data_IF_672486033572
#
_entry.id   IF_672486033572
#
_cell.length_a   1.000
_cell.length_b   1.000
_cell.length_c   1.000
_cell.angle_alpha   90.00
_cell.angle_beta   90.00
_cell.angle_gamma   90.00
#
_symmetry.space_group_name_H-M   'P 1'
#
loop_
_entity.id
_entity.type
_entity.pdbx_description
1 polymer ?
#
# COMPACT_ATOMS: atom_id res chain seq x y z
N UNK A 1 13.78 15.46 68.11
CA UNK A 1 14.35 16.27 67.68
C UNK A 1 15.31 15.29 65.99
N UNK A 2 16.06 14.26 66.71
CA UNK A 2 16.74 13.17 65.99
C UNK A 2 15.66 12.04 64.68
N UNK A 3 14.72 12.00 65.44
CA UNK A 3 13.53 11.00 64.45
C UNK A 3 12.65 12.15 63.86
N UNK A 4 12.83 13.45 63.41
CA UNK A 4 11.89 14.11 62.43
C UNK A 4 12.83 14.56 61.52
N UNK A 5 14.58 14.56 61.67
CA UNK A 5 15.50 14.36 60.52
C UNK A 5 15.75 13.10 60.04
N UNK A 6 15.64 11.75 60.88
CA UNK A 6 15.49 10.95 60.56
C UNK A 6 14.68 10.61 59.02
N UNK A 7 13.19 10.88 59.92
CA UNK A 7 11.92 10.73 58.51
C UNK A 7 11.53 11.78 57.65
N UNK A 8 12.53 13.03 57.82
CA UNK A 8 12.73 13.30 56.36
C UNK A 8 13.70 13.45 55.63
N UNK A 9 15.07 12.70 55.85
CA UNK A 9 15.78 12.02 54.90
C UNK A 9 15.52 10.86 54.68
N UNK A 10 14.40 9.70 55.03
CA UNK A 10 13.83 8.92 54.11
C UNK A 10 12.62 9.17 53.43
N UNK A 11 12.07 10.33 53.60
CA UNK A 11 10.55 10.67 52.88
C UNK A 11 11.74 11.62 51.36
N UNK A 12 13.00 12.48 51.47
CA UNK A 12 13.81 13.19 50.97
C UNK A 12 14.50 11.51 49.81
N UNK A 13 15.00 10.45 50.25
CA UNK A 13 14.86 9.37 49.28
C UNK A 13 13.84 8.39 48.68
N UNK A 14 12.38 9.08 49.38
CA UNK A 14 11.55 7.75 48.40
C UNK A 14 10.95 9.57 47.53
N UNK A 15 11.30 10.49 47.73
CA UNK A 15 11.15 11.63 46.45
C UNK A 15 12.20 11.25 45.41
N UNK A 16 13.23 11.44 45.63
CA UNK A 16 14.25 10.99 44.52
C UNK A 16 14.08 9.95 43.72
N UNK A 17 13.75 8.25 44.45
CA UNK A 17 13.93 6.83 43.92
C UNK A 17 12.12 7.76 42.78
N UNK A 18 11.19 8.06 43.61
CA UNK A 18 9.75 8.34 42.52
C UNK A 18 10.10 8.88 41.65
N UNK A 19 11.13 9.96 41.10
CA UNK A 19 11.44 10.76 40.70
C UNK A 19 12.53 10.20 38.82
N UNK A 20 13.11 9.15 39.97
CA UNK A 20 14.10 8.64 39.08
C UNK A 20 13.37 7.33 38.21
N UNK A 21 11.97 6.81 38.75
CA UNK A 21 11.35 5.83 37.89
C UNK A 21 10.77 6.33 37.37
N UNK A 22 9.94 7.76 37.60
CA UNK A 22 9.22 8.78 36.53
C UNK A 22 10.03 8.79 35.39
N UNK A 23 11.15 9.17 35.59
CA UNK A 23 11.66 9.89 34.41
C UNK A 23 12.46 8.59 33.57
N UNK A 24 12.85 7.29 34.21
CA UNK A 24 12.76 5.84 33.39
C UNK A 24 11.64 5.91 32.49
N UNK A 25 10.30 5.49 33.18
CA UNK A 25 8.84 5.64 32.10
C UNK A 25 8.93 6.31 30.96
N UNK A 26 8.98 7.51 31.50
CA UNK A 26 8.94 8.97 30.23
C UNK A 26 10.21 8.50 29.16
N UNK A 27 11.25 7.97 29.58
CA UNK A 27 12.66 7.89 28.43
C UNK A 27 12.05 6.23 27.64
N UNK A 28 11.19 5.79 28.52
CA UNK A 28 10.83 4.46 27.58
C UNK A 28 9.59 4.65 26.78
N UNK A 29 9.18 5.91 27.15
CA UNK A 29 7.47 5.88 26.63
C UNK A 29 8.62 6.48 25.20
N UNK A 30 9.25 7.49 25.61
CA UNK A 30 9.78 8.31 24.37
C UNK A 30 10.52 7.45 23.06
N UNK A 31 11.22 6.57 23.72
CA UNK A 31 11.83 5.12 22.48
C UNK A 31 10.79 4.54 22.01
N UNK A 32 9.70 4.31 22.25
CA UNK A 32 8.58 3.56 22.13
C UNK A 32 7.88 3.92 20.84
N UNK A 33 7.27 5.47 21.23
CA UNK A 33 7.09 6.20 19.60
C UNK A 33 8.12 6.12 18.86
N UNK A 34 9.50 6.88 19.34
CA UNK A 34 10.80 6.30 17.88
C UNK A 34 10.75 5.56 17.42
N UNK A 35 10.79 4.51 17.67
CA UNK A 35 10.73 2.94 17.24
C UNK A 35 9.35 2.90 16.14
N UNK A 36 8.47 3.43 16.65
CA UNK A 36 6.72 3.32 15.80
C UNK A 36 7.13 3.93 14.52
N UNK A 37 8.09 4.98 14.50
CA UNK A 37 7.92 5.75 13.38
C UNK A 37 8.98 5.43 12.13
N UNK A 38 9.91 4.22 12.43
CA UNK A 38 10.54 3.65 11.10
C UNK A 38 9.93 2.56 10.43
N UNK A 39 8.40 2.69 10.56
CA UNK A 39 7.48 2.03 9.57
C UNK A 39 7.34 2.29 8.13
N UNK A 40 8.41 3.34 7.47
CA UNK A 40 8.16 4.27 6.14
C UNK A 40 8.44 3.16 5.34
N UNK A 41 7.53 2.81 4.62
CA UNK A 41 7.16 1.81 3.53
C UNK A 41 7.94 2.54 2.63
N UNK A 42 8.66 1.74 1.48
CA UNK A 42 9.00 2.40 0.27
C UNK A 42 8.19 2.91 -0.21
N UNK A 43 8.62 4.33 -1.01
CA UNK A 43 7.42 4.72 -2.78
C UNK A 43 7.79 4.06 -3.58
N UNK A 44 7.36 3.38 -3.46
CA UNK A 44 7.48 2.77 -5.08
C UNK A 44 7.35 3.88 -6.27
N UNK A 45 8.31 4.21 -6.84
CA UNK A 45 8.29 5.69 -8.00
C UNK A 45 8.17 5.23 -8.91
N UNK A 46 9.21 3.66 -9.44
CA UNK A 46 9.32 3.07 -10.92
C UNK A 46 8.38 2.34 -10.35
N UNK A 47 7.35 1.83 -11.65
CA UNK A 47 6.94 0.80 -12.16
C UNK A 47 7.67 -0.65 -12.53
N UNK A 48 8.87 -0.47 -12.73
CA UNK A 48 9.36 -1.90 -12.90
C UNK A 48 9.69 -2.50 -12.19
N UNK A 49 9.87 -2.21 -10.76
CA UNK A 49 10.50 -2.19 -9.29
C UNK A 49 8.90 -2.94 -8.85
N UNK A 50 7.93 -3.11 -9.62
CA UNK A 50 6.94 -4.01 -9.16
C UNK A 50 7.07 -5.48 -9.46
N UNK A 51 7.37 -6.56 -8.88
CA UNK A 51 7.68 -7.89 -9.30
C UNK A 51 6.16 -8.35 -8.70
N UNK A 52 5.57 -9.04 -9.78
CA UNK A 52 4.40 -10.05 -9.44
C UNK A 52 5.04 -11.36 -9.12
N UNK A 53 4.29 -11.83 -7.78
CA UNK A 53 4.10 -13.60 -7.81
C UNK A 53 3.55 -14.68 -8.30
N UNK A 54 4.15 -15.88 -9.10
CA UNK A 54 3.76 -16.64 -10.09
C UNK A 54 2.18 -16.84 -9.62
N UNK A 55 1.73 -17.12 -8.34
CA UNK A 55 0.51 -17.19 -7.40
C UNK A 55 0.21 -16.52 -6.54
N UNK A 56 -0.91 -16.04 -5.75
CA UNK A 56 -1.44 -15.57 -4.44
C UNK A 56 -1.59 -13.92 -4.46
N UNK A 57 -1.50 -13.39 -6.16
CA UNK A 57 -1.34 -12.04 -6.22
C UNK A 57 -2.50 -11.18 -5.21
N UNK A 58 -1.67 -10.76 -4.46
CA UNK A 58 -2.16 -9.47 -3.77
C UNK A 58 -2.64 -7.90 -4.60
N UNK A 59 -3.83 -7.89 -4.15
CA UNK A 59 -4.15 -6.66 -5.41
C UNK A 59 -3.56 -5.30 -4.24
N UNK A 60 -3.89 -5.20 -3.31
CA UNK A 60 -2.85 -3.77 -2.08
C UNK A 60 -1.25 -4.02 -2.70
N UNK A 61 -0.70 -4.89 -2.52
CA UNK A 61 0.82 -4.99 -2.99
C UNK A 61 0.98 -4.75 -4.32
N UNK A 62 0.34 -5.43 -5.32
CA UNK A 62 1.10 -5.41 -6.41
C UNK A 62 -0.03 -5.00 -7.33
N UNK A 63 -1.29 -5.30 -7.68
CA UNK A 63 -2.29 -4.84 -8.66
C UNK A 63 -2.72 -3.50 -8.73
N UNK A 64 -3.23 -2.82 -7.36
CA UNK A 64 -2.55 -1.43 -6.77
C UNK A 64 -1.92 -0.50 -7.25
N UNK A 65 -0.52 -0.66 -6.31
CA UNK A 65 0.43 0.21 -7.12
C UNK A 65 1.00 0.28 -8.50
N UNK A 66 0.76 -1.32 -9.36
CA UNK A 66 0.68 -0.85 -10.52
C UNK A 66 -0.25 -0.44 -11.24
N UNK A 67 -1.13 -0.43 -11.44
CA UNK A 67 -2.44 0.39 -11.99
C UNK A 67 -2.43 1.95 -11.76
N UNK A 68 -1.72 2.18 -10.44
CA UNK A 68 -1.59 3.47 -9.92
C UNK A 68 -0.69 4.17 -10.55
N UNK A 69 0.56 3.59 -10.20
CA UNK A 69 1.82 4.24 -11.03
C UNK A 69 1.38 3.83 -12.71
N UNK A 70 1.23 3.34 -13.26
CA UNK A 70 1.23 3.17 -14.85
C UNK A 70 0.28 3.65 -15.32
N UNK A 71 -0.97 4.03 -14.94
CA UNK A 71 -1.77 4.77 -15.36
C UNK A 71 -2.77 5.64 -14.71
N UNK A 72 -2.85 5.62 -13.31
CA UNK A 72 -3.83 6.34 -12.67
C UNK A 72 -3.03 7.28 -12.49
N UNK A 73 -1.35 8.01 -12.21
CA UNK A 73 -0.95 9.21 -11.89
C UNK A 73 -0.39 9.65 -13.27
N UNK A 74 -0.60 9.12 -14.56
CA UNK A 74 -0.21 9.75 -15.74
C UNK A 74 -1.33 10.70 -16.19
N UNK A 75 -2.25 11.41 -15.25
CA UNK A 75 -3.54 12.22 -15.66
C UNK A 75 -4.08 11.52 -16.33
N UNK A 76 -4.83 10.14 -16.84
CA UNK A 76 -5.58 9.20 -17.47
C UNK A 76 -6.02 8.59 -16.95
N UNK A 77 -6.52 7.74 -15.67
CA UNK A 77 -7.76 6.89 -14.89
C UNK A 77 -7.55 7.38 -13.55
N UNK A 78 -7.64 8.26 -13.28
CA UNK A 78 -7.72 8.28 -11.74
C UNK A 78 -8.96 9.35 -11.25
N UNK A 79 -8.83 9.56 -10.37
CA UNK A 79 -10.69 10.41 -10.11
C UNK A 79 -11.05 11.42 -10.45
N UNK A 80 -9.93 12.10 -10.78
CA UNK A 80 -10.68 13.21 -11.62
C UNK A 80 -10.67 13.17 -12.75
N UNK A 81 -9.25 12.66 -13.65
CA UNK A 81 -9.13 12.54 -15.01
C UNK A 81 -9.64 11.20 -15.08
N UNK A 82 -11.01 10.60 -15.17
CA UNK A 82 -11.35 9.44 -16.01
C UNK A 82 -11.12 9.25 -17.26
N UNK A 83 -10.60 9.06 -18.18
CA UNK A 83 -10.79 9.09 -19.69
C UNK A 83 -11.42 7.84 -20.06
N UNK A 84 -12.55 7.74 -20.66
CA UNK A 84 -13.24 6.47 -21.28
C UNK A 84 -14.25 6.59 -20.20
N UNK A 85 -14.37 7.29 -19.01
CA UNK A 85 -15.00 6.84 -17.48
C UNK A 85 -14.51 5.53 -17.36
N UNK A 86 -12.96 5.31 -16.68
CA UNK A 86 -12.35 4.37 -16.79
C UNK A 86 -11.09 5.06 -14.91
N UNK A 87 -11.39 4.36 -13.86
CA UNK A 87 -10.84 4.79 -12.78
C UNK A 87 -10.03 3.75 -12.46
N UNK A 88 -8.88 3.79 -12.70
CA UNK A 88 -7.53 2.47 -11.98
C UNK A 88 -7.51 2.77 -10.65
N UNK A 89 -7.35 3.76 -9.47
CA UNK A 89 -7.02 3.83 -8.43
C UNK A 89 -8.01 3.12 -6.89
N UNK A 90 -8.73 2.93 -7.09
CA UNK A 90 -8.71 1.78 -6.26
C UNK A 90 -9.81 0.68 -6.83
N UNK A 91 -10.26 -0.45 -5.79
CA UNK A 91 -10.59 -1.81 -5.97
C UNK A 91 -12.38 -1.65 -6.86
N UNK A 92 -12.76 -0.84 -6.20
CA UNK A 92 -14.24 -1.10 -6.87
C UNK A 92 -14.60 -0.18 -7.97
N UNK A 93 -14.16 0.95 -8.02
CA UNK A 93 -14.01 1.08 -9.49
C UNK A 93 -13.31 0.53 -10.63
N UNK A 94 -12.39 -0.67 -10.32
CA UNK A 94 -11.93 -1.34 -11.42
C UNK A 94 -13.03 -2.58 -11.88
N UNK A 95 -13.96 -2.88 -11.53
CA UNK A 95 -14.66 -3.73 -11.33
C UNK A 95 -16.61 -2.83 -11.96
N UNK A 96 -16.32 -1.47 -11.91
CA UNK A 96 -17.71 -0.93 -12.16
C UNK A 96 -17.24 0.28 -13.59
N UNK A 97 -16.03 0.50 -13.95
CA UNK A 97 -15.51 0.92 -14.77
C UNK A 97 -15.90 0.05 -16.09
N UNK A 98 -16.01 1.02 -17.36
CA UNK A 98 -16.22 0.49 -18.66
C UNK A 98 -17.22 -0.62 -19.04
N UNK A 99 -18.26 -0.25 -17.76
CA UNK A 99 -19.83 -1.26 -17.79
C UNK A 99 -19.50 -2.10 -16.96
N UNK A 100 -18.31 -2.38 -16.05
CA UNK A 100 -17.83 -3.59 -15.74
C UNK A 100 -17.39 -4.27 -16.23
N UNK A 101 -16.98 -4.16 -17.57
CA UNK A 101 -16.23 -5.23 -18.34
C UNK A 101 -15.21 -5.09 -18.34
N UNK A 102 -14.21 -4.32 -17.75
CA UNK A 102 -12.96 -3.59 -17.53
C UNK A 102 -11.83 -4.81 -16.91
N UNK A 103 -12.45 -5.64 -15.98
CA UNK A 103 -12.11 -7.01 -15.02
C UNK A 103 -13.39 -7.65 -14.85
N UNK A 104 -13.15 -9.30 -15.92
CA UNK A 104 -13.97 -10.20 -15.51
C UNK A 104 -13.61 -11.54 -14.29
N UNK A 105 -14.05 -11.55 -12.80
CA UNK A 105 -13.12 -12.14 -12.12
C UNK A 105 -13.25 -14.00 -12.92
N UNK A 106 -12.11 -14.33 -12.87
CA UNK A 106 -11.87 -15.78 -13.57
C UNK A 106 -11.59 -15.93 -14.69
N UNK A 107 -11.85 -14.80 -16.01
CA UNK A 107 -11.67 -14.63 -16.86
C UNK A 107 -10.99 -13.81 -17.94
N UNK A 108 -9.57 -14.16 -17.48
CA UNK A 108 -9.09 -13.20 -17.60
C UNK A 108 -8.60 -12.56 -19.93
N UNK A 109 -9.00 -13.55 -20.06
CA UNK A 109 -9.16 -13.26 -21.66
C UNK A 109 -10.32 -12.69 -22.38
N UNK A 110 -11.53 -12.20 -21.19
CA UNK A 110 -12.68 -11.54 -21.19
C UNK A 110 -12.28 -10.58 -21.28
N UNK A 111 -11.32 -10.03 -20.10
CA UNK A 111 -11.28 -8.64 -19.13
C UNK A 111 -10.45 -7.56 -20.47
N UNK A 112 -11.23 -6.94 -20.76
CA UNK A 112 -10.45 -5.44 -21.53
C UNK A 112 -9.20 -5.00 -21.10
N UNK A 113 -9.02 -4.97 -19.69
CA UNK A 113 -7.88 -4.42 -19.08
C UNK A 113 -6.84 -5.15 -19.83
N UNK A 114 -6.61 -6.90 -19.62
CA UNK A 114 -5.72 -7.65 -20.03
C UNK A 114 -5.64 -7.50 -21.45
N UNK A 115 -6.69 -7.56 -22.38
CA UNK A 115 -6.71 -7.37 -23.76
C UNK A 115 -6.10 -6.16 -24.35
N UNK A 116 -5.71 -5.31 -23.79
CA UNK A 116 -4.63 -3.81 -23.68
C UNK A 116 -3.65 -4.14 -23.16
N UNK A 117 -3.19 -4.99 -22.14
CA UNK A 117 -2.18 -4.73 -21.50
C UNK A 117 -0.95 -5.74 -22.68
N UNK A 118 -1.86 -6.31 -23.73
CA UNK A 118 -1.44 -7.75 -24.41
C UNK A 118 -1.50 -7.37 -25.85
N UNK A 119 -1.83 -5.95 -25.95
CA UNK A 119 -1.66 -5.40 -27.94
C UNK A 119 -3.19 -6.00 -28.67
N UNK A 120 -4.25 -6.73 -27.57
CA UNK A 120 -5.17 -7.24 -28.73
C UNK A 120 -6.04 -6.33 -28.69
N UNK A 121 -6.32 -5.05 -28.12
CA UNK A 121 -7.43 -4.18 -28.26
C UNK A 121 -6.27 -2.64 -27.79
N UNK A 122 -6.75 -1.94 -28.95
CA UNK A 122 -6.14 -0.73 -28.82
C UNK A 122 -6.80 0.48 -27.64
N UNK A 123 -5.66 1.16 -27.49
CA UNK A 123 -5.92 2.33 -26.81
C UNK A 123 -5.05 3.25 -27.03
N UNK A 124 -5.33 4.55 -26.77
CA UNK A 124 -4.86 5.94 -27.26
C UNK A 124 -3.56 6.28 -27.23
N UNK A 125 -2.42 5.55 -26.28
CA UNK A 125 -1.26 5.56 -25.90
C UNK A 125 -0.41 4.18 -26.23
N UNK A 126 0.00 3.74 -26.83
CA UNK A 126 0.66 2.39 -26.74
C UNK A 126 1.70 2.17 -25.14
N UNK A 127 0.62 1.43 -25.10
CA UNK A 127 0.75 0.88 -23.22
C UNK A 127 1.57 -0.72 -22.86
N UNK A 128 1.59 -1.17 -23.67
CA UNK A 128 1.98 -2.54 -24.37
C UNK A 128 3.53 -2.35 -24.09
N UNK A 129 4.31 -1.30 -24.53
CA UNK A 129 6.00 -0.86 -24.32
C UNK A 129 6.27 -0.39 -23.24
N UNK A 130 5.55 -0.02 -22.34
CA UNK A 130 5.60 0.26 -21.06
C UNK A 130 5.88 -0.43 -19.66
N UNK A 131 5.10 -1.86 -20.32
CA UNK A 131 4.79 -2.76 -19.36
C UNK A 131 5.90 -3.67 -20.01
N UNK A 132 5.89 -5.11 -18.69
CA UNK A 132 7.40 -6.09 -18.74
C UNK A 132 6.30 -7.43 -18.66
N UNK A 133 6.58 -8.23 -19.48
CA UNK A 133 5.95 -9.82 -18.96
C UNK A 133 5.70 -9.95 -17.49
N UNK A 134 6.95 -10.13 -16.79
CA UNK A 134 5.84 -9.87 -15.17
C UNK A 134 5.20 -9.37 -15.04
N UNK A 135 4.70 -8.23 -15.35
CA UNK A 135 3.51 -7.26 -14.72
C UNK A 135 2.48 -8.00 -16.04
N UNK A 136 2.57 -8.29 -16.88
CA UNK A 136 1.33 -8.70 -17.64
C UNK A 136 1.23 -10.07 -17.36
N UNK A 137 2.30 -11.18 -16.97
CA UNK A 137 1.66 -12.39 -16.26
C UNK A 137 0.65 -12.18 -14.90
N UNK A 138 1.22 -11.22 -14.32
CA UNK A 138 1.24 -10.70 -12.59
C UNK A 138 -0.61 -10.72 -12.89
N UNK A 139 -0.78 -9.75 -13.89
CA UNK A 139 -1.81 -9.20 -14.37
C UNK A 139 -3.42 -10.03 -14.55
N UNK A 140 -2.67 -11.10 -15.32
CA UNK A 140 -3.22 -12.22 -15.64
C UNK A 140 -3.45 -13.36 -14.49
N UNK A 141 -2.41 -13.38 -13.62
CA UNK A 141 -2.75 -14.46 -12.73
C UNK A 141 -3.92 -14.04 -11.57
N UNK A 142 -3.73 -12.50 -11.54
CA UNK A 142 -4.66 -11.85 -10.35
C UNK A 142 -6.00 -12.27 -11.18
N UNK A 143 -6.62 -11.96 -12.35
CA UNK A 143 -7.55 -11.99 -12.81
C UNK A 143 -8.01 -13.07 -12.65
N UNK A 144 -6.97 -14.42 -13.23
CA UNK A 144 -6.95 -15.86 -12.97
C UNK A 144 -8.09 -16.17 -11.52
N UNK A 145 -6.82 -15.95 -10.27
CA UNK A 145 -7.62 -16.24 -9.05
C UNK A 145 -8.35 -15.71 -8.56
N UNK A 146 -9.07 -15.10 -9.19
CA UNK A 146 -11.18 -14.05 -9.27
C UNK A 146 -10.79 -12.89 -8.48
N UNK A 147 -9.54 -12.15 -9.37
CA UNK A 147 -9.08 -10.67 -9.06
C UNK A 147 -9.80 -10.18 -7.58
N UNK A 148 -9.30 -11.04 -6.51
CA UNK A 148 -9.29 -10.87 -5.31
C UNK A 148 -9.07 -9.34 -4.49
N UNK A 149 -9.31 -8.79 -3.64
CA UNK A 149 -9.16 -7.77 -3.19
C UNK A 149 -8.33 -8.51 -1.71
N UNK A 150 -7.07 -8.39 -1.73
CA UNK A 150 -6.17 -9.37 -1.11
C UNK A 150 -5.11 -8.54 -0.33
#
# INVERSE_FOLDING_TARGET
MEKILELNRSLMKMKVIKNKILQLYTSAILLFFIVSLHNCSETISNNQDIIFPDSNVSFLMHVQPFLKITCGYSNCHNEYYHAADVILTDYFHIFTSYGGALVFPYKPDQSVLLKILEGYEVHLTPIYYRINDNQRKGIRQWIKEGAKNN
#
